data_IF_077559555984
#
_entry.id   IF_077559555984
#
_cell.length_a   1.000
_cell.length_b   1.000
_cell.length_c   1.000
_cell.angle_alpha   90.00
_cell.angle_beta   90.00
_cell.angle_gamma   90.00
#
_symmetry.space_group_name_H-M   'P 1'
#
loop_
_entity.id
_entity.type
_entity.pdbx_description
1 polymer ?
#
# COMPACT_ATOMS: atom_id res chain seq x y z
N UNK A 1 5.73 0.50 -16.20
CA UNK A 1 5.96 -0.97 -16.33
C UNK A 1 5.63 -1.21 -14.92
N UNK A 2 4.98 -1.81 -13.58
CA UNK A 2 5.05 -2.71 -13.09
C UNK A 2 6.31 -3.14 -11.95
N UNK A 3 6.54 -2.26 -10.81
CA UNK A 3 7.68 -2.81 -10.04
C UNK A 3 7.21 -3.19 -8.97
N UNK A 4 7.38 -4.73 -8.87
CA UNK A 4 6.81 -5.41 -7.70
C UNK A 4 7.77 -5.18 -5.92
N UNK A 5 8.74 -4.55 -6.34
CA UNK A 5 10.11 -4.35 -5.30
C UNK A 5 9.56 -3.18 -4.59
N UNK A 6 9.18 -2.12 -5.96
CA UNK A 6 8.67 -0.74 -5.04
C UNK A 6 7.44 -0.93 -4.92
N UNK A 7 6.65 -1.51 -5.26
CA UNK A 7 4.93 -1.58 -4.51
C UNK A 7 5.25 -2.37 -3.15
N UNK A 8 6.01 -3.61 -2.99
CA UNK A 8 6.36 -3.94 -1.69
C UNK A 8 6.65 -2.96 -0.44
N UNK A 9 7.65 -2.12 -0.96
CA UNK A 9 8.51 -1.55 -0.34
C UNK A 9 7.45 -0.68 0.18
N UNK A 10 6.24 0.49 -0.66
CA UNK A 10 5.35 1.34 -0.40
C UNK A 10 4.02 0.85 0.91
N UNK A 11 3.78 -0.43 0.15
CA UNK A 11 2.79 -1.37 1.35
C UNK A 11 3.75 -1.18 2.66
N UNK A 12 4.86 -1.59 3.06
CA UNK A 12 5.60 -1.82 4.22
C UNK A 12 5.64 -0.55 4.84
N UNK A 13 6.07 0.58 3.94
CA UNK A 13 5.62 2.28 4.63
C UNK A 13 4.69 2.19 4.87
N UNK A 14 3.35 1.50 4.30
CA UNK A 14 2.03 2.12 4.75
C UNK A 14 1.72 1.34 6.12
N UNK A 15 2.13 0.53 6.32
CA UNK A 15 1.77 -0.43 7.25
C UNK A 15 2.72 0.08 8.31
N UNK A 16 4.04 0.86 8.55
CA UNK A 16 4.67 1.52 9.35
C UNK A 16 4.27 2.56 9.86
N UNK A 17 3.09 3.60 9.12
CA UNK A 17 2.57 4.64 9.02
C UNK A 17 1.21 4.42 9.54
N UNK A 18 0.67 3.39 9.63
CA UNK A 18 -0.44 3.04 10.04
C UNK A 18 -0.33 2.75 11.53
N UNK A 19 0.69 1.70 11.98
CA UNK A 19 1.07 1.19 13.07
C UNK A 19 1.36 2.49 14.01
N UNK A 20 2.01 3.80 13.71
CA UNK A 20 2.64 4.72 13.88
C UNK A 20 3.94 4.73 14.43
N UNK A 21 4.90 3.79 13.87
CA UNK A 21 6.12 3.38 13.69
C UNK A 21 6.85 4.59 12.84
N UNK A 22 6.00 5.12 12.25
CA UNK A 22 6.45 6.60 11.25
C UNK A 22 5.22 7.04 11.41
N UNK A 23 5.61 8.50 11.10
CA UNK A 23 4.59 9.62 10.62
C UNK A 23 4.24 10.47 9.50
N UNK A 24 3.55 11.26 9.58
CA UNK A 24 3.52 11.85 8.38
C UNK A 24 5.32 12.75 8.15
N UNK A 25 5.76 13.59 8.76
CA UNK A 25 6.67 14.19 9.01
C UNK A 25 8.48 13.18 8.48
N UNK A 26 8.11 11.62 8.61
CA UNK A 26 8.97 11.08 8.14
C UNK A 26 8.61 10.66 6.98
N UNK A 27 7.20 10.59 6.51
CA UNK A 27 6.93 10.49 5.00
C UNK A 27 7.47 11.84 4.19
N UNK A 28 7.24 12.77 4.20
CA UNK A 28 7.84 13.79 4.04
C UNK A 28 9.33 13.90 3.61
N UNK A 29 9.90 13.63 4.74
CA UNK A 29 11.80 13.34 4.89
C UNK A 29 12.24 12.49 3.57
N UNK A 30 11.19 11.45 3.76
CA UNK A 30 11.66 10.28 3.00
C UNK A 30 11.19 10.76 1.54
N UNK A 31 10.57 11.31 0.86
CA UNK A 31 9.84 12.27 -0.31
C UNK A 31 10.97 12.74 -0.38
N UNK A 32 11.14 13.83 0.25
CA UNK A 32 12.04 15.02 -0.30
C UNK A 32 14.01 14.01 -0.38
N UNK A 33 14.29 13.12 0.29
CA UNK A 33 15.64 12.40 0.10
C UNK A 33 15.47 11.87 -1.39
N UNK A 34 14.11 11.23 -1.91
CA UNK A 34 13.88 10.77 -2.66
C UNK A 34 14.17 11.45 -4.27
N UNK A 35 13.61 12.66 -4.06
CA UNK A 35 13.34 14.10 -4.98
C UNK A 35 14.86 14.06 -5.24
N UNK A 36 16.03 14.30 -3.86
CA UNK A 36 17.41 14.62 -4.45
C UNK A 36 18.01 13.42 -4.46
N UNK A 37 17.47 12.25 -5.16
CA UNK A 37 18.42 11.16 -5.73
C UNK A 37 17.98 11.01 -6.86
N UNK A 38 17.11 12.34 -7.55
CA UNK A 38 16.20 12.35 -9.07
C UNK A 38 15.54 10.92 -9.35
N UNK A 39 14.26 10.73 -7.83
CA UNK A 39 13.76 9.43 -8.02
C UNK A 39 12.15 10.47 -7.62
N UNK A 40 12.01 11.57 -8.08
CA UNK A 40 10.76 12.56 -7.92
C UNK A 40 9.40 11.49 -7.81
N UNK A 41 9.40 10.69 -8.81
CA UNK A 41 7.97 10.29 -9.33
C UNK A 41 7.68 8.92 -8.08
N UNK A 42 8.79 8.17 -7.52
CA UNK A 42 8.65 7.65 -6.35
C UNK A 42 8.54 8.31 -4.35
N UNK A 43 8.81 9.71 -4.93
CA UNK A 43 9.13 10.79 -3.55
C UNK A 43 7.59 10.97 -3.58
N UNK A 44 6.76 11.30 -4.85
CA UNK A 44 5.59 11.66 -4.38
C UNK A 44 4.65 10.48 -4.46
N UNK A 45 5.25 8.92 -4.79
CA UNK A 45 4.26 8.09 -4.25
C UNK A 45 4.87 7.63 -2.71
N UNK A 46 5.43 8.05 -2.10
CA UNK A 46 5.70 8.01 -0.51
C UNK A 46 4.96 9.07 0.02
N UNK A 47 4.82 10.48 -0.09
CA UNK A 47 4.01 11.43 0.08
C UNK A 47 2.71 11.24 0.08
N UNK A 48 2.43 10.72 -0.95
CA UNK A 48 1.06 10.19 -1.32
C UNK A 48 0.11 9.17 -0.99
N UNK A 49 1.13 8.15 -0.22
CA UNK A 49 0.24 6.79 0.05
C UNK A 49 -0.84 6.69 0.12
N UNK A 50 -1.83 6.07 -0.35
CA UNK A 50 -3.29 5.90 0.19
C UNK A 50 -3.36 4.68 1.59
N UNK A 51 -3.24 5.22 2.48
CA UNK A 51 -3.80 4.77 3.49
C UNK A 51 -5.29 3.68 3.65
N UNK A 52 -5.94 4.60 2.71
CA UNK A 52 -7.24 3.30 2.50
C UNK A 52 -7.23 2.05 2.29
N UNK A 53 -5.90 1.84 1.40
CA UNK A 53 -5.47 0.07 0.96
C UNK A 53 -4.37 -0.21 1.83
N UNK A 54 -3.41 0.35 2.86
CA UNK A 54 -3.09 -0.19 4.50
C UNK A 54 -3.84 -1.25 4.75
N UNK A 55 -3.74 -2.76 4.22
CA UNK A 55 -4.00 -4.08 4.14
C UNK A 55 -5.06 -3.58 5.69
N UNK A 56 -6.11 -3.43 5.64
CA UNK A 56 -7.00 -3.61 6.88
C UNK A 56 -6.96 -5.50 7.07
N UNK A 57 -7.07 -6.35 7.81
CA UNK A 57 -6.56 -7.44 7.83
C UNK A 57 -7.58 -8.15 7.42
N UNK A 58 -6.19 -9.15 6.25
CA UNK A 58 -7.10 -9.98 5.11
C UNK A 58 -7.86 -10.95 5.46
N UNK A 59 -7.68 -11.09 6.68
CA UNK A 59 -8.77 -12.19 6.73
C UNK A 59 -10.48 -11.32 7.32
N UNK A 60 -10.39 -9.96 7.61
CA UNK A 60 -11.27 -8.64 7.64
C UNK A 60 -11.96 -8.10 6.43
N UNK A 61 -11.06 -8.39 5.41
CA UNK A 61 -11.81 -7.96 4.22
C UNK A 61 -12.09 -9.61 3.60
N UNK A 62 -11.77 -10.85 3.79
CA UNK A 62 -12.22 -12.17 3.81
C UNK A 62 -13.54 -12.16 4.35
N UNK A 63 -14.08 -11.88 5.58
CA UNK A 63 -15.23 -12.31 6.23
C UNK A 63 -16.26 -11.62 6.09
N UNK A 64 -15.99 -10.84 4.69
CA UNK A 64 -17.40 -9.72 4.44
C UNK A 64 -17.47 -9.49 2.49
N UNK A 65 -16.42 -10.85 2.16
CA UNK A 65 -16.81 -11.14 0.62
C UNK A 65 -17.59 -12.16 1.04
N UNK A 66 -18.48 -12.54 0.38
CA UNK A 66 -19.36 -13.84 0.14
C UNK A 66 -18.52 -14.71 -1.34
N UNK A 67 -18.36 -15.61 -1.14
CA UNK A 67 -18.13 -16.11 -2.06
C UNK A 67 -19.29 -16.29 -2.66
N UNK A 68 -19.40 -15.97 -3.81
CA UNK A 68 -20.72 -16.65 -4.79
C UNK A 68 -19.44 -17.17 -5.91
N UNK A 69 -20.25 -18.49 -5.58
CA UNK A 69 -20.00 -20.00 -6.26
C UNK A 69 -20.85 -19.49 -7.30
N UNK A 70 -19.96 -18.98 -8.60
CA UNK A 70 -20.17 -19.25 -10.17
C UNK A 70 -20.94 -20.67 -10.59
N UNK A 71 -21.90 -20.97 -10.15
CA UNK A 71 -22.46 -21.93 -10.03
C UNK A 71 -22.63 -22.94 -11.09
N UNK A 72 -21.70 -24.10 -11.28
CA UNK A 72 -21.94 -25.39 -12.81
C UNK A 72 -23.18 -26.08 -11.72
N UNK A 73 -24.31 -25.60 -12.56
CA UNK A 73 -25.45 -26.95 -12.76
C UNK A 73 -24.79 -27.77 -13.85
N UNK A 74 -24.57 -29.19 -12.96
CA UNK A 74 -24.94 -29.98 -14.05
C UNK A 74 -26.15 -30.56 -14.05
N UNK A 75 -26.44 -31.05 -15.60
CA UNK A 75 -27.83 -30.85 -16.02
C UNK A 75 -28.38 -32.56 -15.45
#
# INVERSE_FOLDING_TARGET
>A
MENPTLDALLILIAELHKSGAIDTANLTSMGRRLDLADLEDIGDRVRFIPLSNAVDDPKRIRSHMHLVDGGNKPD
#
